data_IF_901211743271
#
_entry.id   IF_901211743271
#
_cell.length_a   1.000
_cell.length_b   1.000
_cell.length_c   1.000
_cell.angle_alpha   90.00
_cell.angle_beta   90.00
_cell.angle_gamma   90.00
#
_symmetry.space_group_name_H-M   'P 1'
#
loop_
_entity.id
_entity.type
_entity.pdbx_description
1 polymer ?
#
# COMPACT_ATOMS: atom_id res chain seq x y z
N UNK A 1 28.90 36.99 90.32
CA UNK A 1 28.33 38.41 90.53
C UNK A 1 28.26 38.82 88.68
N UNK A 2 27.33 39.25 88.21
CA UNK A 2 26.88 39.72 86.87
C UNK A 2 26.38 38.84 85.92
N UNK A 3 25.50 38.93 85.62
CA UNK A 3 24.69 38.30 84.48
C UNK A 3 24.90 38.99 83.22
N UNK A 4 25.16 38.87 82.29
CA UNK A 4 24.85 39.11 81.02
C UNK A 4 23.97 37.64 79.74
N UNK A 5 23.22 38.09 79.13
CA UNK A 5 22.24 37.56 78.08
C UNK A 5 22.22 37.61 76.88
N UNK A 6 21.37 36.83 76.06
CA UNK A 6 21.16 36.50 74.73
C UNK A 6 22.61 36.63 73.46
N UNK A 7 22.37 35.21 72.34
CA UNK A 7 20.65 35.19 71.44
C UNK A 7 21.41 34.22 70.47
N UNK A 8 20.97 33.03 70.39
CA UNK A 8 20.81 31.91 69.74
C UNK A 8 20.30 32.50 68.17
N UNK A 9 21.24 32.62 67.19
CA UNK A 9 20.22 32.74 65.96
C UNK A 9 19.71 31.04 65.33
N UNK A 10 18.77 30.67 65.12
CA UNK A 10 18.03 29.50 64.30
C UNK A 10 17.73 30.49 62.46
N UNK A 11 18.51 29.90 62.00
CA UNK A 11 17.83 29.74 60.77
C UNK A 11 17.19 28.76 60.18
N UNK A 12 16.04 28.46 60.13
CA UNK A 12 15.37 27.30 58.93
C UNK A 12 15.67 27.47 57.41
N UNK A 13 16.02 26.92 56.87
CA UNK A 13 16.16 26.26 55.60
C UNK A 13 14.73 25.57 55.62
N UNK A 14 14.05 26.14 55.15
CA UNK A 14 12.95 25.53 54.47
C UNK A 14 12.96 25.02 52.53
N UNK A 15 13.39 24.02 52.55
CA UNK A 15 13.46 23.36 51.30
C UNK A 15 11.91 23.18 50.33
N UNK A 16 11.97 24.40 49.63
CA UNK A 16 10.47 24.00 48.33
C UNK A 16 10.69 23.27 47.99
N UNK A 17 9.68 22.55 48.01
CA UNK A 17 9.94 21.24 46.43
C UNK A 17 9.45 22.10 45.01
N UNK A 18 10.29 21.55 43.93
CA UNK A 18 9.81 22.40 43.10
C UNK A 18 8.91 21.82 42.23
N UNK A 19 7.48 22.72 42.30
CA UNK A 19 6.23 21.98 41.18
C UNK A 19 6.78 22.96 40.00
N UNK A 20 7.35 23.29 39.34
CA UNK A 20 7.82 23.98 38.39
C UNK A 20 8.17 23.02 36.75
N UNK A 21 8.84 21.97 36.89
CA UNK A 21 9.39 21.26 35.66
C UNK A 21 8.25 20.47 35.17
N UNK A 22 7.07 20.05 35.82
CA UNK A 22 6.49 18.90 34.62
C UNK A 22 5.39 20.00 33.79
N UNK A 23 5.12 21.45 34.65
CA UNK A 23 4.06 22.31 33.83
C UNK A 23 4.62 22.92 32.37
N UNK A 24 6.09 23.38 32.76
CA UNK A 24 6.94 24.04 31.67
C UNK A 24 7.48 23.34 30.28
N UNK A 25 7.85 21.82 30.86
CA UNK A 25 7.75 20.72 29.67
C UNK A 25 6.62 20.02 28.97
N UNK A 26 5.34 20.10 29.70
CA UNK A 26 4.07 20.01 29.21
C UNK A 26 3.76 20.81 27.98
N UNK A 27 3.90 22.14 28.62
CA UNK A 27 3.71 23.23 27.62
C UNK A 27 4.67 23.23 26.28
N UNK A 28 5.91 22.98 26.46
CA UNK A 28 6.91 22.95 25.63
C UNK A 28 6.80 21.98 24.69
N UNK A 29 6.40 20.63 24.95
CA UNK A 29 6.20 19.35 24.07
C UNK A 29 4.57 19.99 23.33
N UNK A 30 3.72 20.21 24.00
CA UNK A 30 2.95 20.74 23.40
C UNK A 30 2.75 21.69 22.10
N UNK A 31 3.53 22.47 22.12
CA UNK A 31 3.83 23.65 21.40
C UNK A 31 4.99 23.43 20.34
N UNK A 32 5.73 22.61 20.36
CA UNK A 32 6.29 21.72 19.42
C UNK A 32 5.68 21.21 18.44
N UNK A 33 4.99 20.20 19.25
CA UNK A 33 4.15 19.36 18.20
C UNK A 33 2.97 20.10 17.95
N UNK A 34 2.53 21.41 17.83
CA UNK A 34 1.89 22.11 17.16
C UNK A 34 2.37 22.89 16.30
N UNK A 35 3.77 23.28 16.04
CA UNK A 35 4.57 23.44 15.38
C UNK A 35 4.66 22.78 14.15
N UNK A 36 5.33 21.01 14.40
CA UNK A 36 5.57 20.50 13.10
C UNK A 36 4.10 20.04 12.62
N UNK A 37 2.55 19.80 13.08
CA UNK A 37 1.66 19.94 12.44
C UNK A 37 1.60 20.78 11.41
N UNK A 38 1.73 21.87 11.73
CA UNK A 38 1.40 23.03 10.83
C UNK A 38 2.70 23.42 10.24
N UNK A 39 4.16 23.12 9.96
CA UNK A 39 4.92 22.82 8.91
C UNK A 39 4.50 21.45 7.79
N UNK A 40 3.79 20.62 8.41
CA UNK A 40 3.02 18.95 7.27
C UNK A 40 2.17 20.08 6.39
N UNK A 41 1.18 20.74 7.58
CA UNK A 41 0.18 21.34 6.78
C UNK A 41 0.84 22.73 5.43
N UNK A 42 2.04 23.42 6.22
CA UNK A 42 2.39 24.36 4.96
C UNK A 42 3.25 23.31 3.63
N UNK A 43 3.85 22.14 4.09
CA UNK A 43 4.16 21.77 3.37
C UNK A 43 3.63 21.06 2.07
N UNK A 44 2.61 20.50 2.79
CA UNK A 44 1.07 20.00 1.26
C UNK A 44 0.70 21.45 0.48
N UNK A 45 0.73 22.51 1.47
CA UNK A 45 0.12 24.19 1.09
C UNK A 45 1.06 24.33 0.02
N UNK A 46 2.19 24.20 0.30
CA UNK A 46 3.43 24.50 -0.57
C UNK A 46 3.43 23.69 -2.05
N UNK A 47 2.92 22.63 -2.92
CA UNK A 47 2.52 22.03 -3.58
C UNK A 47 1.22 22.06 -4.55
N UNK A 48 0.18 22.61 -3.37
CA UNK A 48 -1.18 23.08 -3.56
C UNK A 48 -1.00 24.52 -4.25
N UNK A 49 -0.67 25.33 -3.97
CA UNK A 49 -0.21 26.95 -4.40
C UNK A 49 0.99 26.53 -5.58
N UNK A 50 1.79 25.63 -5.96
CA UNK A 50 2.51 25.55 -7.22
C UNK A 50 1.59 25.08 -7.73
N UNK A 51 0.80 24.25 -8.01
CA UNK A 51 0.38 23.85 -8.86
C UNK A 51 0.47 22.21 -9.33
N UNK A 52 1.30 21.59 -8.08
CA UNK A 52 1.91 20.62 -8.34
C UNK A 52 1.07 19.13 -7.77
N UNK A 53 0.02 19.36 -6.88
CA UNK A 53 -1.17 18.70 -6.18
C UNK A 53 -2.41 19.30 -6.00
N UNK A 54 -4.08 18.84 -6.79
CA UNK A 54 -4.46 19.17 -6.29
C UNK A 54 -5.15 19.16 -4.66
N UNK A 55 -4.52 18.17 -4.18
CA UNK A 55 -4.93 18.11 -2.47
C UNK A 55 -5.18 16.49 -2.47
N UNK A 56 -5.85 16.07 -0.86
CA UNK A 56 -5.83 14.88 -0.64
C UNK A 56 -6.43 15.11 0.53
N UNK A 57 -6.13 13.50 0.65
CA UNK A 57 -6.21 13.20 2.79
C UNK A 57 -5.09 12.76 3.05
N UNK A 58 -4.67 12.96 4.46
CA UNK A 58 -3.31 12.40 4.79
C UNK A 58 -3.84 11.88 6.46
N UNK A 59 -2.91 10.82 6.32
CA UNK A 59 -3.20 10.38 8.19
C UNK A 59 -1.85 9.68 8.43
N UNK A 60 -1.86 9.47 10.12
CA UNK A 60 -0.37 9.06 10.66
C UNK A 60 -1.17 8.60 11.88
N UNK A 61 -0.89 7.22 12.78
CA UNK A 61 -1.02 6.98 14.05
C UNK A 61 0.00 5.96 14.26
N UNK A 62 -0.09 6.29 16.11
CA UNK A 62 1.34 5.92 16.23
C UNK A 62 0.54 4.78 17.62
N UNK A 63 1.15 4.38 18.03
CA UNK A 63 0.76 3.75 19.56
C UNK A 63 -0.70 3.36 19.71
N UNK A 64 -1.70 3.02 18.72
CA UNK A 64 -3.29 2.78 17.94
C UNK A 64 -3.72 4.20 17.89
N UNK A 65 -3.11 5.56 18.04
CA UNK A 65 -3.68 6.72 18.29
C UNK A 65 -3.42 7.54 17.05
N UNK A 66 -4.45 8.27 16.47
CA UNK A 66 -4.08 9.02 15.63
C UNK A 66 -3.49 10.20 15.80
N UNK A 67 -2.40 10.44 14.91
CA UNK A 67 -1.55 11.51 15.74
C UNK A 67 -1.24 12.87 14.37
N UNK A 68 -1.94 12.51 13.28
CA UNK A 68 -2.17 13.49 12.37
C UNK A 68 -3.04 12.97 11.41
N UNK A 69 -3.89 14.12 11.18
CA UNK A 69 -5.00 13.75 9.90
C UNK A 69 -5.84 15.29 9.42
N UNK A 70 -5.48 15.09 8.25
CA UNK A 70 -5.54 16.59 7.52
C UNK A 70 -6.42 15.86 6.03
N UNK A 71 -7.15 16.63 6.06
CA UNK A 71 -8.04 16.77 3.67
C UNK A 71 -7.61 18.03 3.78
N UNK A 72 -7.18 18.84 2.69
CA UNK A 72 -6.41 19.63 2.36
C UNK A 72 -6.15 20.04 0.70
N UNK A 73 -6.83 21.07 -0.05
CA UNK A 73 -6.62 21.39 -0.98
C UNK A 73 -8.07 21.01 -2.16
N UNK A 74 -8.23 21.02 -3.27
CA UNK A 74 -10.03 20.97 -4.33
C UNK A 74 -9.53 19.89 -4.35
N UNK A 75 -10.81 19.38 -4.85
CA UNK A 75 -11.61 18.38 -5.58
C UNK A 75 -12.34 19.06 -6.56
N UNK A 76 -13.35 18.01 -7.24
CA UNK A 76 -14.02 18.55 -8.14
C UNK A 76 -14.40 19.79 -8.51
N UNK A 77 -14.12 20.14 -9.55
CA UNK A 77 -14.42 22.02 -10.15
C UNK A 77 -14.41 22.72 -9.18
N UNK A 78 -13.01 22.57 -8.01
CA UNK A 78 -12.82 23.73 -6.99
C UNK A 78 -13.80 23.11 -5.69
N UNK A 79 -14.22 22.24 -5.37
CA UNK A 79 -15.02 21.59 -4.20
C UNK A 79 -13.79 21.19 -3.01
N UNK A 80 -13.74 21.49 -2.02
CA UNK A 80 -12.42 21.13 -0.94
C UNK A 80 -12.52 20.07 -0.80
N UNK A 81 -11.36 19.39 -0.64
CA UNK A 81 -11.35 17.25 0.15
C UNK A 81 -12.08 17.44 1.29
N UNK A 82 -12.57 16.43 1.66
CA UNK A 82 -13.35 16.04 2.85
C UNK A 82 -12.84 14.76 3.32
N UNK A 83 -12.34 14.49 4.70
CA UNK A 83 -11.83 13.40 5.36
C UNK A 83 -12.52 12.23 4.66
N UNK A 84 -13.85 11.53 4.26
CA UNK A 84 -14.13 10.88 3.96
C UNK A 84 -14.40 10.74 2.44
N UNK A 85 -13.60 11.43 1.45
CA UNK A 85 -13.53 11.13 0.40
C UNK A 85 -13.09 10.09 -0.32
N UNK A 86 -13.62 9.12 -1.28
CA UNK A 86 -13.50 7.87 -1.44
C UNK A 86 -12.37 8.40 -2.87
N UNK A 87 -10.91 7.28 -2.70
CA UNK A 87 -10.09 7.26 -3.53
C UNK A 87 -9.79 5.95 -4.29
N UNK A 88 -9.50 6.07 -6.16
CA UNK A 88 -9.33 4.73 -6.47
C UNK A 88 -7.46 4.30 -6.05
N UNK A 89 -7.71 3.67 -4.95
CA UNK A 89 -6.36 2.81 -4.04
C UNK A 89 -5.45 2.55 -5.11
N UNK A 90 -5.90 1.40 -5.94
CA UNK A 90 -4.87 1.14 -7.28
C UNK A 90 -4.25 -0.27 -7.12
N UNK A 91 -3.18 -0.10 -6.56
CA UNK A 91 -2.31 -1.42 -6.22
C UNK A 91 -2.42 -1.65 -4.81
N UNK A 92 -2.50 -0.52 -3.99
CA UNK A 92 -3.16 -0.77 -2.49
C UNK A 92 -3.69 -2.01 -2.52
N UNK A 93 -4.62 -2.38 -3.54
CA UNK A 93 -5.48 -3.84 -3.33
C UNK A 93 -5.14 -4.75 -2.85
N UNK A 94 -3.33 -4.88 -3.33
CA UNK A 94 -2.44 -5.89 -2.99
C UNK A 94 -2.20 -6.54 -1.91
N UNK A 95 -2.53 -5.95 -1.16
CA UNK A 95 -2.51 -5.78 0.54
C UNK A 95 -3.13 -6.50 1.26
N UNK A 96 -4.71 -6.42 0.44
CA UNK A 96 -5.94 -6.87 1.11
C UNK A 96 -5.80 -7.84 -0.13
N UNK A 97 -5.68 -8.31 -0.81
CA UNK A 97 -5.30 -10.03 -1.57
C UNK A 97 -4.41 -10.36 -0.98
N UNK A 98 -3.12 -10.24 -0.48
CA UNK A 98 -1.79 -10.80 0.07
C UNK A 98 -2.85 -11.22 1.83
N UNK A 99 -3.37 -10.61 2.54
CA UNK A 99 -4.07 -11.08 3.75
C UNK A 99 -5.20 -12.44 3.33
N UNK A 100 -6.13 -11.94 2.63
CA UNK A 100 -6.94 -12.97 1.78
C UNK A 100 -6.19 -14.18 1.67
N UNK A 101 -5.44 -14.03 1.09
CA UNK A 101 -4.44 -15.55 0.51
C UNK A 101 -3.47 -16.23 2.10
N UNK A 102 -3.34 -15.57 3.22
CA UNK A 102 -2.91 -15.55 3.81
C UNK A 102 -3.46 -16.28 5.16
N UNK A 103 -4.79 -15.61 4.81
CA UNK A 103 -6.03 -16.40 5.66
C UNK A 103 -6.16 -17.50 5.52
N UNK A 104 -6.46 -18.26 3.95
CA UNK A 104 -6.91 -19.51 3.60
C UNK A 104 -5.66 -20.05 3.72
N UNK A 105 -3.91 -19.98 4.09
CA UNK A 105 -2.93 -20.14 4.59
C UNK A 105 -3.05 -20.62 5.62
N UNK A 106 -3.39 -19.74 6.66
CA UNK A 106 -3.76 -19.90 8.12
C UNK A 106 -4.80 -21.09 8.19
N UNK A 107 -6.08 -20.82 7.45
CA UNK A 107 -6.86 -22.15 7.15
C UNK A 107 -6.31 -23.44 7.23
N UNK A 108 -5.04 -23.70 6.37
CA UNK A 108 -4.40 -24.85 5.64
C UNK A 108 -5.48 -25.35 4.64
N UNK A 109 -5.64 -24.42 3.69
CA UNK A 109 -6.84 -24.76 2.70
C UNK A 109 -5.45 -24.46 1.64
N UNK A 110 -4.58 -23.67 1.56
CA UNK A 110 -3.36 -23.43 0.92
C UNK A 110 -1.96 -24.05 2.02
N UNK A 111 -0.92 -24.21 0.43
CA UNK A 111 0.10 -23.80 1.15
C UNK A 111 1.18 -22.82 0.05
N UNK A 112 1.84 -22.16 0.81
CA UNK A 112 2.73 -20.85 -0.11
C UNK A 112 3.45 -21.56 -1.81
N UNK A 113 3.93 -23.27 -0.79
CA UNK A 113 5.02 -23.57 -2.30
C UNK A 113 3.77 -24.76 -3.28
N UNK A 114 2.78 -24.86 -3.19
CA UNK A 114 1.81 -25.58 -4.14
C UNK A 114 1.70 -24.82 -5.19
N UNK A 115 1.72 -25.75 -6.27
CA UNK A 115 1.03 -24.99 -7.70
C UNK A 115 0.42 -24.29 -8.03
N UNK A 116 0.21 -23.46 -8.85
CA UNK A 116 -0.78 -22.53 -9.15
C UNK A 116 -1.94 -23.15 -10.01
N UNK A 117 -1.55 -24.21 -10.81
CA UNK A 117 -2.76 -25.32 -11.94
C UNK A 117 -2.83 -25.85 -11.21
N UNK A 118 -2.85 -26.49 -9.78
CA UNK A 118 -3.25 -27.04 -8.61
C UNK A 118 -4.87 -26.44 -8.83
N UNK A 119 -4.92 -24.96 -9.06
CA UNK A 119 -6.13 -24.60 -8.17
C UNK A 119 -6.53 -23.82 -9.88
N UNK A 120 -5.82 -23.58 -10.63
CA UNK A 120 -6.64 -22.70 -12.39
C UNK A 120 -5.80 -23.78 -13.07
N UNK A 121 -6.29 -24.76 -13.65
CA UNK A 121 -6.04 -25.59 -14.94
C UNK A 121 -5.36 -24.83 -16.03
N UNK A 122 -6.28 -23.55 -16.25
CA UNK A 122 -5.10 -22.47 -17.25
C UNK A 122 -3.88 -22.44 -17.02
N UNK A 123 -3.18 -22.68 -16.23
CA UNK A 123 -2.03 -22.53 -15.37
C UNK A 123 -0.72 -23.81 -15.45
N UNK A 124 -1.20 -25.27 -16.55
CA UNK A 124 -0.87 -26.37 -16.75
C UNK A 124 -0.12 -26.39 -18.00
N UNK A 125 -0.15 -25.43 -18.69
CA UNK A 125 0.51 -25.21 -19.98
C UNK A 125 1.47 -23.89 -20.58
N UNK A 126 1.58 -23.30 -19.14
CA UNK A 126 2.24 -22.04 -19.16
C UNK A 126 3.56 -22.37 -19.53
N UNK A 127 4.58 -21.22 -19.99
CA UNK A 127 5.61 -21.55 -20.42
C UNK A 127 6.61 -20.35 -20.39
N UNK A 128 7.95 -20.46 -20.49
CA UNK A 128 8.63 -19.21 -20.51
C UNK A 128 9.16 -18.62 -21.52
N UNK A 129 9.19 -17.21 -22.09
CA UNK A 129 9.64 -16.68 -23.10
C UNK A 129 11.09 -16.63 -23.84
N UNK A 130 10.99 -17.42 -24.86
CA UNK A 130 12.76 -17.68 -25.03
C UNK A 130 13.49 -16.64 -26.32
N UNK A 131 12.64 -16.82 -27.58
CA UNK A 131 13.03 -15.85 -28.49
C UNK A 131 11.74 -14.99 -28.58
N UNK A 132 12.37 -13.76 -29.36
CA UNK A 132 11.48 -13.03 -29.40
C UNK A 132 11.48 -12.42 -30.56
N UNK A 133 10.57 -12.22 -31.85
CA UNK A 133 11.40 -11.55 -33.07
C UNK A 133 10.40 -9.86 -33.43
N UNK A 134 11.07 -8.78 -32.75
CA UNK A 134 10.65 -7.48 -33.19
C UNK A 134 9.92 -7.15 -34.25
N UNK A 135 9.77 -7.98 -35.49
CA UNK A 135 9.41 -7.59 -36.80
C UNK A 135 7.97 -7.57 -37.18
N UNK A 136 7.40 -9.21 -36.01
CA UNK A 136 6.16 -9.56 -36.41
C UNK A 136 5.39 -9.83 -35.37
N UNK A 137 5.68 -9.41 -33.83
CA UNK A 137 5.43 -10.04 -32.07
C UNK A 137 5.24 -11.63 -32.24
N UNK A 138 5.90 -12.51 -33.03
CA UNK A 138 6.10 -13.49 -32.96
C UNK A 138 7.23 -14.14 -31.69
N UNK A 139 6.97 -14.95 -31.16
CA UNK A 139 7.96 -15.50 -30.06
C UNK A 139 7.92 -16.92 -29.85
N UNK A 140 8.66 -17.85 -29.23
CA UNK A 140 9.03 -19.18 -29.04
C UNK A 140 9.12 -19.37 -27.46
N UNK A 141 9.36 -20.50 -26.88
CA UNK A 141 8.87 -20.86 -25.20
C UNK A 141 9.45 -22.08 -24.90
N UNK A 142 10.19 -21.69 -24.02
CA UNK A 142 10.56 -23.14 -23.59
C UNK A 142 9.97 -23.12 -21.70
N UNK A 143 9.80 -25.07 -21.77
CA UNK A 143 9.08 -24.96 -20.66
C UNK A 143 9.51 -24.81 -19.00
N UNK A 144 8.66 -24.98 -18.42
CA UNK A 144 9.28 -24.39 -16.98
C UNK A 144 9.91 -25.23 -16.05
N UNK A 145 11.20 -24.71 -15.19
CA UNK A 145 12.21 -25.93 -15.11
C UNK A 145 11.63 -25.79 -13.36
N UNK A 146 10.63 -25.53 -13.07
CA UNK A 146 10.16 -25.39 -11.25
C UNK A 146 8.98 -25.11 -11.52
N UNK A 147 7.70 -25.78 -10.84
CA UNK A 147 6.42 -24.94 -11.15
C UNK A 147 6.26 -23.45 -10.43
N UNK A 148 4.91 -23.06 -10.64
CA UNK A 148 4.29 -21.80 -10.51
C UNK A 148 3.68 -22.20 -9.58
N UNK A 149 4.45 -21.48 -8.11
CA UNK A 149 3.71 -21.41 -6.53
C UNK A 149 2.78 -20.11 -6.59
N UNK A 150 2.49 -20.20 -5.63
CA UNK A 150 1.73 -18.88 -4.94
C UNK A 150 2.60 -18.22 -4.27
N UNK A 151 3.62 -18.75 -3.66
CA UNK A 151 4.46 -17.99 -3.35
C UNK A 151 5.41 -16.82 -4.05
N UNK A 152 5.53 -17.50 -5.48
CA UNK A 152 5.52 -16.81 -6.48
C UNK A 152 5.03 -15.96 -6.91
N UNK A 153 3.65 -16.18 -7.00
CA UNK A 153 2.91 -14.94 -7.02
C UNK A 153 3.03 -13.57 -6.34
N UNK A 154 2.81 -14.09 -4.43
CA UNK A 154 2.81 -13.15 -3.90
C UNK A 154 4.26 -12.27 -3.97
N UNK A 155 5.12 -13.14 -4.31
CA UNK A 155 6.21 -11.94 -3.81
C UNK A 155 6.40 -11.62 -5.14
N UNK A 156 5.84 -11.64 -6.44
CA UNK A 156 6.04 -11.24 -7.75
C UNK A 156 7.46 -11.73 -7.90
N UNK A 157 7.62 -13.09 -8.22
CA UNK A 157 8.34 -13.80 -8.90
C UNK A 157 8.59 -14.58 -9.46
N UNK A 158 6.71 -14.61 -10.38
CA UNK A 158 6.27 -15.85 -11.25
C UNK A 158 6.47 -15.55 -12.60
N UNK A 159 7.39 -14.48 -12.80
CA UNK A 159 7.43 -13.90 -14.35
C UNK A 159 6.28 -13.69 -15.41
N UNK A 160 4.74 -13.19 -14.66
CA UNK A 160 4.07 -13.32 -15.02
C UNK A 160 4.47 -11.23 -14.75
N UNK A 161 3.87 -10.85 -15.93
CA UNK A 161 4.03 -9.54 -16.12
C UNK A 161 2.95 -8.27 -16.43
N UNK A 162 3.09 -7.22 -16.07
CA UNK A 162 2.57 -5.89 -16.97
C UNK A 162 2.93 -5.72 -18.01
N UNK A 163 1.88 -5.90 -19.17
CA UNK A 163 2.28 -5.16 -20.64
C UNK A 163 2.87 -3.66 -20.51
N UNK A 164 1.72 -2.89 -19.96
CA UNK A 164 1.77 -1.77 -20.10
C UNK A 164 2.99 -0.91 -19.37
N UNK A 165 3.68 -1.92 -18.21
CA UNK A 165 4.64 -1.39 -17.74
C UNK A 165 6.16 -2.16 -17.48
N UNK A 166 6.03 -2.73 -19.22
CA UNK A 166 7.28 -3.75 -19.06
C UNK A 166 8.18 -3.24 -20.24
N UNK A 167 9.03 -3.96 -20.46
CA UNK A 167 9.90 -3.32 -21.58
C UNK A 167 9.46 -4.03 -23.15
N UNK A 168 9.85 -3.13 -23.75
CA UNK A 168 9.30 -3.43 -25.34
C UNK A 168 8.57 -4.84 -25.95
N UNK A 169 9.73 -5.54 -25.97
CA UNK A 169 9.64 -7.05 -26.03
C UNK A 169 8.11 -7.31 -25.52
N UNK A 170 7.82 -7.52 -24.17
CA UNK A 170 6.98 -8.36 -23.73
C UNK A 170 5.49 -7.04 -23.65
N UNK A 171 5.48 -5.90 -23.99
CA UNK A 171 4.45 -5.03 -24.15
C UNK A 171 4.02 -5.63 -25.76
N UNK A 172 5.05 -5.45 -26.50
CA UNK A 172 4.49 -6.26 -27.79
C UNK A 172 3.76 -7.57 -27.92
N UNK A 173 4.17 -8.48 -27.36
CA UNK A 173 3.92 -9.79 -26.49
C UNK A 173 2.03 -9.81 -26.05
N UNK A 174 2.41 -8.64 -25.21
CA UNK A 174 1.07 -8.56 -24.38
C UNK A 174 -0.09 -7.30 -25.50
N UNK A 175 -0.06 -6.81 -26.29
CA UNK A 175 -0.76 -6.31 -27.47
C UNK A 175 -1.03 -7.06 -27.77
N UNK A 176 -0.26 -8.09 -28.60
CA UNK A 176 -0.69 -9.27 -29.67
C UNK A 176 -1.42 -9.93 -29.13
N UNK A 177 -1.49 -10.57 -27.77
CA UNK A 177 -2.64 -11.12 -26.84
C UNK A 177 -3.88 -10.74 -26.64
N UNK A 178 -4.04 -9.39 -26.86
CA UNK A 178 -4.77 -8.60 -26.09
C UNK A 178 -4.87 -8.59 -24.86
N UNK A 179 -3.63 -8.43 -24.37
CA UNK A 179 -3.26 -7.81 -22.55
C UNK A 179 -3.08 -6.37 -21.97
N UNK A 180 -3.19 -5.93 -22.60
CA UNK A 180 -3.14 -4.56 -23.03
C UNK A 180 -3.93 -3.51 -21.99
N UNK A 181 -3.88 -3.23 -20.60
CA UNK A 181 -5.15 -2.51 -19.77
C UNK A 181 -6.10 -3.86 -19.29
N UNK A 182 -5.33 -4.92 -18.87
CA UNK A 182 -5.76 -6.26 -18.01
C UNK A 182 -5.76 -5.38 -16.48
N UNK A 183 -6.85 -5.49 -16.37
CA UNK A 183 -6.91 -4.78 -14.60
C UNK A 183 -7.79 -4.10 -14.62
N UNK A 184 -7.79 -2.62 -14.00
CA UNK A 184 -8.54 -2.02 -13.63
C UNK A 184 -10.10 -1.48 -14.64
N UNK A 185 -10.19 -1.89 -16.06
CA UNK A 185 -11.03 -2.16 -17.15
C UNK A 185 -11.28 -3.04 -18.12
N UNK A 186 -10.98 -3.75 -17.47
CA UNK A 186 -11.54 -5.00 -18.44
C UNK A 186 -12.93 -5.03 -18.70
N UNK A 187 -13.18 -6.33 -19.66
CA UNK A 187 -14.33 -7.16 -19.97
C UNK A 187 -14.44 -8.46 -19.23
N UNK A 188 -15.02 -9.24 -19.33
CA UNK A 188 -15.92 -10.39 -18.51
C UNK A 188 -15.96 -10.70 -17.33
N UNK A 189 -15.85 -11.95 -16.77
CA UNK A 189 -15.51 -11.77 -15.36
C UNK A 189 -14.18 -12.32 -14.57
N UNK A 190 -13.65 -12.22 -13.89
CA UNK A 190 -12.67 -12.40 -13.12
C UNK A 190 -12.00 -13.70 -13.20
N UNK A 191 -12.56 -15.09 -14.01
CA UNK A 191 -12.09 -15.77 -14.44
C UNK A 191 -11.83 -15.68 -15.76
N UNK A 192 -12.55 -15.02 -16.89
CA UNK A 192 -12.12 -14.70 -17.98
C UNK A 192 -10.79 -14.14 -18.25
N UNK A 193 -10.72 -12.76 -17.01
CA UNK A 193 -9.07 -12.20 -16.75
C UNK A 193 -8.05 -13.21 -16.82
N UNK A 194 -8.18 -14.00 -15.59
CA UNK A 194 -7.44 -14.95 -15.17
C UNK A 194 -6.79 -16.12 -16.51
N UNK A 195 -8.02 -16.36 -17.31
CA UNK A 195 -7.68 -17.16 -18.13
C UNK A 195 -6.83 -16.91 -19.10
N UNK A 196 -7.09 -15.55 -19.64
CA UNK A 196 -6.49 -14.65 -21.11
C UNK A 196 -5.20 -13.88 -20.12
N UNK A 197 -4.79 -13.69 -18.83
CA UNK A 197 -3.45 -13.84 -18.28
C UNK A 197 -2.64 -15.45 -18.72
N UNK A 198 -3.08 -16.14 -18.25
CA UNK A 198 -2.55 -17.61 -18.49
C UNK A 198 -1.94 -18.08 -19.81
N UNK A 199 -2.08 -17.18 -21.08
CA UNK A 199 -2.15 -17.07 -22.48
C UNK A 199 -0.69 -16.46 -22.83
N UNK A 200 -0.23 -15.67 -22.03
CA UNK A 200 1.00 -15.07 -22.13
C UNK A 200 2.03 -16.05 -21.33
N UNK A 201 3.33 -15.71 -22.32
CA UNK A 201 4.42 -16.69 -22.05
C UNK A 201 5.15 -16.08 -20.61
N UNK A 202 5.80 -16.45 -19.68
CA UNK A 202 6.47 -15.79 -18.57
C UNK A 202 7.77 -15.41 -18.76
N UNK A 203 7.72 -14.28 -18.69
CA UNK A 203 9.13 -13.52 -18.90
C UNK A 203 10.47 -14.00 -18.29
N UNK A 204 10.19 -15.13 -17.61
CA UNK A 204 11.49 -16.01 -16.63
C UNK A 204 11.06 -17.16 -16.06
N UNK A 205 11.29 -17.59 -15.63
CA UNK A 205 10.96 -18.75 -14.60
C UNK A 205 10.76 -18.45 -13.26
N UNK A 206 10.23 -19.06 -12.68
CA UNK A 206 9.35 -18.60 -11.37
C UNK A 206 10.74 -18.83 -10.52
N UNK A 207 10.83 -17.76 -9.49
CA UNK A 207 11.74 -17.78 -8.47
C UNK A 207 12.81 -17.21 -8.98
N UNK A 208 13.05 -16.97 -10.27
CA UNK A 208 14.62 -16.77 -10.72
C UNK A 208 14.81 -14.90 -10.46
N UNK A 209 13.84 -14.41 -11.14
CA UNK A 209 14.19 -12.61 -10.89
C UNK A 209 12.54 -12.38 -10.36
N UNK A 210 12.60 -10.65 -9.87
CA UNK A 210 12.06 -10.19 -9.31
C UNK A 210 10.71 -9.51 -10.75
N UNK A 211 9.45 -9.41 -11.02
CA UNK A 211 8.86 -8.43 -12.26
C UNK A 211 7.21 -8.83 -11.81
N UNK A 212 7.31 -7.20 -11.38
CA UNK A 212 6.18 -6.39 -11.28
C UNK A 212 5.44 -6.97 -12.64
N UNK A 213 4.08 -7.53 -12.61
CA UNK A 213 2.82 -8.58 -12.91
C UNK A 213 1.34 -8.12 -12.50
N UNK A 214 0.77 -8.90 -13.28
CA UNK A 214 -0.81 -9.58 -12.64
C UNK A 214 -0.60 -10.42 -11.80
N UNK A 215 -0.08 -10.55 -10.77
CA UNK A 215 -0.01 -11.88 -10.29
C UNK A 215 -1.10 -11.98 -9.06
N UNK A 216 -1.68 -10.68 -8.81
CA UNK A 216 -2.60 -10.48 -7.60
C UNK A 216 -4.65 -10.88 -8.32
N UNK A 217 -4.30 -10.38 -9.50
CA UNK A 217 -5.20 -11.28 -10.18
C UNK A 217 -5.61 -12.51 -10.14
N UNK A 218 -4.72 -13.06 -10.40
CA UNK A 218 -4.67 -14.63 -10.29
C UNK A 218 -4.70 -15.00 -9.04
N UNK A 219 -4.04 -14.72 -7.91
CA UNK A 219 -4.50 -14.79 -6.66
C UNK A 219 -6.03 -14.86 -5.91
N UNK A 220 -6.21 -12.99 -6.69
CA UNK A 220 -7.82 -13.25 -6.54
C UNK A 220 -8.80 -14.35 -6.82
N UNK A 221 -7.99 -14.96 -8.05
CA UNK A 221 -9.43 -15.75 -8.42
C UNK A 221 -8.93 -17.60 -7.56
N UNK A 222 -7.77 -17.61 -7.19
CA UNK A 222 -7.40 -18.27 -6.34
C UNK A 222 -8.42 -18.37 -5.09
N UNK A 223 -8.43 -17.71 -4.16
CA UNK A 223 -9.33 -17.07 -3.13
C UNK A 223 -10.74 -17.29 -2.98
N UNK A 224 -11.34 -16.80 -4.88
CA UNK A 224 -12.60 -17.52 -5.14
C UNK A 224 -12.66 -18.99 -5.29
N UNK A 225 -11.98 -19.67 -5.60
CA UNK A 225 -11.96 -21.19 -6.09
C UNK A 225 -11.57 -22.02 -4.95
N UNK A 226 -11.37 -21.61 -3.41
CA UNK A 226 -10.42 -21.92 -2.48
C UNK A 226 -11.65 -21.79 -1.45
N UNK A 227 -12.19 -20.44 -1.37
CA UNK A 227 -13.25 -20.13 -0.59
C UNK A 227 -14.78 -20.49 -0.92
N UNK A 228 -14.96 -20.37 -2.02
CA UNK A 228 -16.50 -20.54 -2.52
C UNK A 228 -17.05 -18.90 -2.44
N UNK A 229 -16.54 -18.05 -2.22
CA UNK A 229 -17.06 -16.79 -2.37
C UNK A 229 -16.51 -15.93 -3.57
N UNK A 230 -16.97 -14.91 -4.15
CA UNK A 230 -16.57 -14.25 -5.00
C UNK A 230 -15.21 -13.31 -4.44
N UNK A 231 -14.28 -12.98 -4.47
CA UNK A 231 -13.65 -12.13 -4.16
C UNK A 231 -13.81 -10.78 -3.33
N UNK A 232 -14.99 -9.73 -3.77
CA UNK A 232 -15.83 -8.73 -2.80
C UNK A 232 -16.57 -9.16 -2.19
N UNK A 233 -17.09 -10.63 -1.95
CA UNK A 233 -17.71 -11.22 -0.45
C UNK A 233 -16.31 -11.35 0.17
N UNK A 234 -15.75 -12.56 0.05
CA UNK A 234 -14.22 -12.63 0.70
C UNK A 234 -13.88 -11.42 1.55
N UNK A 235 -13.69 -10.27 0.72
CA UNK A 235 -13.34 -9.14 1.17
C UNK A 235 -13.54 -8.48 1.92
N UNK A 236 -15.16 -8.31 2.33
CA UNK A 236 -16.18 -7.51 2.97
C UNK A 236 -16.14 -8.29 3.92
N UNK A 237 -16.41 -9.89 4.05
CA UNK A 237 -16.86 -10.80 5.48
C UNK A 237 -15.58 -10.82 5.96
N UNK A 238 -14.30 -11.11 5.31
CA UNK A 238 -13.50 -11.40 6.09
C UNK A 238 -11.75 -10.75 6.62
N UNK A 239 -12.60 -9.63 5.95
CA UNK A 239 -11.09 -8.63 6.36
C UNK A 239 -12.08 -7.07 6.47
N UNK A 240 -12.64 -6.57 5.61
CA UNK A 240 -12.99 -5.16 5.34
C UNK A 240 -14.29 -4.94 6.75
N UNK A 241 -15.24 -5.72 6.96
CA UNK A 241 -16.06 -5.83 7.90
C UNK A 241 -15.91 -6.05 9.30
N UNK A 242 -14.97 -7.01 9.67
CA UNK A 242 -14.11 -6.49 10.76
C UNK A 242 -13.55 -5.71 10.87
N UNK A 243 -12.82 -4.76 10.42
CA UNK A 243 -12.12 -3.97 10.99
C UNK A 243 -12.75 -2.35 10.30
N UNK A 244 -14.02 -2.49 10.16
CA UNK A 244 -15.07 -1.82 10.31
C UNK A 244 -14.85 -0.43 8.64
N UNK A 245 -13.75 -1.15 7.69
CA UNK A 245 -13.60 -0.55 6.19
C UNK A 245 -15.06 -0.32 5.59
N UNK A 246 -16.52 0.51 6.08
CA UNK A 246 -17.47 0.32 5.03
C UNK A 246 -17.32 0.84 3.73
N UNK A 247 -16.33 1.92 3.71
CA UNK A 247 -16.32 2.86 2.29
C UNK A 247 -15.28 1.94 0.98
N UNK A 248 -14.65 0.56 1.55
CA UNK A 248 -13.98 0.21 0.78
C UNK A 248 -14.59 -1.01 -0.48
N UNK A 249 -14.78 -0.78 -1.54
CA UNK A 249 -15.70 -1.08 -2.63
C UNK A 249 -14.56 -1.76 -3.69
N UNK A 250 -14.99 -2.82 -4.36
CA UNK A 250 -14.40 -3.30 -5.64
C UNK A 250 -15.80 -2.04 -6.90
N UNK A 251 -17.03 -2.86 -6.54
CA UNK A 251 -17.69 -1.96 -7.28
C UNK A 251 -18.80 -0.64 -6.21
N UNK A 252 -18.54 1.10 -6.29
CA UNK A 252 -18.90 1.24 -5.28
C UNK A 252 -20.41 1.58 -5.65
N UNK A 253 -21.10 1.46 -4.20
CA UNK A 253 -22.46 1.46 -4.20
C UNK A 253 -22.46 3.34 -4.88
N UNK A 254 -24.10 3.20 -5.26
CA UNK A 254 -24.75 4.50 -5.71
C UNK A 254 -24.47 5.39 -4.80
N UNK A 255 -24.89 5.18 -3.30
CA UNK A 255 -25.30 6.22 -2.61
C UNK A 255 -23.79 6.94 -2.26
N UNK A 256 -22.97 6.45 -2.85
CA UNK A 256 -21.37 6.56 -2.42
C UNK A 256 -20.31 7.30 -3.86
N UNK A 257 -21.29 7.54 -4.39
CA UNK A 257 -20.54 8.53 -5.89
C UNK A 257 -20.28 9.45 -5.65
N UNK A 258 -20.78 10.36 -5.12
CA UNK A 258 -20.89 11.89 -4.36
C UNK A 258 -19.05 11.94 -4.08
N UNK A 259 -18.61 10.80 -2.98
CA UNK A 259 -17.77 11.24 -2.70
C UNK A 259 -16.82 10.21 -3.25
N UNK A 260 -16.49 10.13 -4.39
CA UNK A 260 -15.31 9.87 -5.42
C UNK A 260 -15.07 10.85 -5.32
N UNK A 261 -13.27 10.63 -5.44
CA UNK A 261 -12.36 11.90 -6.26
C UNK A 261 -12.11 12.20 -7.57
N UNK A 262 -11.58 12.85 -8.56
CA UNK A 262 -11.76 13.36 -9.60
C UNK A 262 -9.95 12.61 -9.81
N UNK A 263 -9.25 12.03 -11.02
CA UNK A 263 -8.44 11.68 -11.12
C UNK A 263 -7.52 13.23 -12.27
N UNK A 264 -6.21 13.60 -11.73
CA UNK A 264 -5.89 14.19 -12.27
C UNK A 264 -4.52 14.26 -12.79
N UNK A 265 -4.38 14.84 -13.96
CA UNK A 265 -3.15 14.61 -15.04
C UNK A 265 -2.41 16.10 -15.10
N UNK A 266 -0.96 15.79 -14.94
CA UNK A 266 0.21 17.01 -15.00
C UNK A 266 -0.10 17.60 -16.83
N UNK A 267 -0.75 18.82 -17.59
CA UNK A 267 -0.56 19.22 -18.59
C UNK A 267 0.62 20.40 -18.77
N UNK A 268 1.32 20.67 -17.97
CA UNK A 268 2.18 21.84 -17.84
C UNK A 268 2.80 22.22 -16.36
N UNK A 269 4.05 22.93 -16.37
CA UNK A 269 4.88 22.84 -15.29
C UNK A 269 4.45 23.45 -13.67
N UNK A 270 2.92 23.15 -13.67
CA UNK A 270 1.89 23.99 -12.33
C UNK A 270 0.96 23.93 -12.89
N UNK A 271 0.55 23.14 -14.04
CA UNK A 271 -0.75 22.79 -14.31
C UNK A 271 -1.65 21.44 -14.29
N UNK A 272 -2.41 21.10 -13.52
CA UNK A 272 -3.57 20.02 -13.86
C UNK A 272 -4.68 19.99 -14.62
N UNK A 273 -5.21 18.93 -15.42
CA UNK A 273 -6.74 18.76 -15.77
C UNK A 273 -7.16 17.49 -15.23
N UNK A 274 -8.30 17.16 -14.85
CA UNK A 274 -9.20 16.18 -14.75
C UNK A 274 -8.84 15.15 -15.97
N UNK A 275 -8.43 13.90 -15.65
CA UNK A 275 -8.30 12.95 -16.59
C UNK A 275 -9.41 12.11 -17.77
N UNK A 276 -9.60 12.34 -18.53
CA UNK A 276 -10.93 12.20 -19.50
C UNK A 276 -11.02 11.19 -19.84
N UNK A 277 -10.37 9.94 -18.85
CA UNK A 277 -9.87 8.36 -19.67
C UNK A 277 -11.24 7.87 -19.38
N UNK A 278 -11.97 6.87 -20.01
CA UNK A 278 -13.36 5.83 -19.74
C UNK A 278 -12.89 5.20 -18.43
N UNK A 279 -11.77 4.39 -18.45
CA UNK A 279 -11.21 4.12 -17.33
C UNK A 279 -11.48 4.49 -15.97
N UNK A 280 -11.60 5.68 -15.85
CA UNK A 280 -11.53 6.18 -14.71
C UNK A 280 -13.17 6.49 -14.24
N UNK A 281 -14.00 6.13 -15.31
CA UNK A 281 -15.46 5.39 -14.24
C UNK A 281 -15.96 4.25 -13.87
N UNK A 282 -14.84 3.09 -13.53
CA UNK A 282 -14.31 2.30 -12.55
C UNK A 282 -13.83 3.22 -11.39
N UNK A 283 -14.46 3.37 -10.21
CA UNK A 283 -15.61 1.90 -9.96
C UNK A 283 -17.29 2.30 -9.58
N UNK A 284 -17.62 2.95 -10.55
CA UNK A 284 -19.32 3.26 -10.36
C UNK A 284 -19.98 3.04 -11.75
N UNK A 285 -19.06 1.74 -12.54
CA UNK A 285 -20.05 0.64 -13.34
C UNK A 285 -20.63 -0.04 -12.13
N UNK A 286 -21.73 -0.55 -12.27
CA UNK A 286 -22.43 -1.87 -12.23
C UNK A 286 -21.41 -2.92 -12.25
N UNK A 287 -21.86 -4.11 -10.77
CA UNK A 287 -21.45 -5.23 -10.79
C UNK A 287 -20.53 -6.02 -11.99
N UNK A 288 -19.56 -6.25 -12.26
CA UNK A 288 -19.36 -7.28 -13.68
C UNK A 288 -19.02 -8.66 -13.39
N UNK A 289 -19.10 -9.16 -12.02
CA UNK A 289 -18.44 -9.80 -11.88
C UNK A 289 -16.98 -10.14 -12.02
N UNK A 290 -16.10 -8.94 -12.37
CA UNK A 290 -14.39 -8.57 -12.29
C UNK A 290 -13.83 -8.18 -11.33
N UNK A 291 -12.78 -9.04 -10.47
CA UNK A 291 -12.57 -8.03 -9.62
C UNK A 291 -10.77 -8.61 -9.90
N UNK A 292 -10.08 -7.25 -10.13
CA UNK A 292 -8.78 -7.24 -10.33
C UNK A 292 -8.18 -7.20 -9.29
N UNK A 293 -7.72 -8.21 -8.42
CA UNK A 293 -7.49 -8.29 -7.16
C UNK A 293 -5.95 -7.82 -6.66
N UNK A 294 -5.34 -7.14 -8.15
CA UNK A 294 -3.77 -6.07 -8.11
C UNK A 294 -4.38 -4.60 -8.13
N UNK A 295 -5.92 -4.11 -8.18
CA UNK A 295 -5.77 -2.81 -8.49
C UNK A 295 -6.86 -2.38 -8.15
N UNK A 296 -8.01 -3.22 -7.77
CA UNK A 296 -9.46 -3.38 -8.20
C UNK A 296 -10.48 -2.64 -7.14
N UNK A 297 -9.52 -2.17 -5.55
CA UNK A 297 -10.49 -1.27 -4.97
C UNK A 297 -10.52 0.04 -4.88
N UNK A 298 -11.25 0.91 -4.33
CA UNK A 298 -11.26 2.40 -3.75
C UNK A 298 -11.96 2.58 -2.46
N UNK A 299 -11.44 3.36 -1.89
CA UNK A 299 -11.39 3.18 -0.05
C UNK A 299 -11.21 4.97 0.29
N UNK A 300 -11.33 4.92 1.55
CA UNK A 300 -10.69 6.31 2.34
C UNK A 300 -9.66 6.05 2.65
N UNK A 301 -9.32 7.13 3.09
CA UNK A 301 -7.41 6.90 3.76
C UNK A 301 -7.92 6.65 5.36
N UNK A 302 -9.10 6.90 6.26
CA UNK A 302 -9.90 6.07 7.17
C UNK A 302 -9.50 4.74 7.19
N UNK A 303 -10.61 3.82 6.26
CA UNK A 303 -10.69 2.31 6.14
C UNK A 303 -9.06 2.05 6.10
N UNK A 304 -8.12 2.86 5.07
CA UNK A 304 -6.67 2.05 4.88
C UNK A 304 -5.85 2.20 6.18
N UNK A 305 -6.40 3.03 6.66
CA UNK A 305 -5.75 3.54 8.12
C UNK A 305 -5.37 1.96 9.23
N UNK A 306 -7.14 2.03 9.31
CA UNK A 306 -7.63 0.76 10.07
C UNK A 306 -7.17 -0.83 9.61
N UNK A 307 -6.87 -0.69 8.25
CA UNK A 307 -6.26 -1.85 7.70
C UNK A 307 -4.74 -1.72 7.94
N UNK A 308 -3.86 -0.81 7.84
CA UNK A 308 -2.54 -0.38 8.22
C UNK A 308 -2.39 -0.72 9.93
N UNK A 309 -3.05 -0.28 11.02
CA UNK A 309 -3.28 -0.26 11.66
C UNK A 309 -3.57 -1.82 12.46
N UNK A 310 -4.57 -2.45 12.06
CA UNK A 310 -4.54 -3.81 11.93
C UNK A 310 -2.82 -4.66 11.96
N UNK A 311 -2.38 -4.51 10.97
CA UNK A 311 -1.16 -5.13 10.48
C UNK A 311 0.11 -4.64 11.76
N UNK A 312 -0.02 -3.43 12.22
CA UNK A 312 1.22 -3.07 13.07
C UNK A 312 0.56 -3.91 14.39
N UNK A 313 -0.98 -3.88 14.56
CA UNK A 313 -1.02 -4.47 15.82
C UNK A 313 -0.85 -5.99 15.69
N UNK A 314 -0.32 -6.97 14.48
CA UNK A 314 0.08 -8.03 14.82
C UNK A 314 -1.70 -8.72 14.47
N UNK A 315 -2.04 -7.95 13.49
CA UNK A 315 -3.09 -8.55 13.00
C UNK A 315 -4.32 -8.56 13.04
N UNK A 316 -4.72 -7.70 14.26
CA UNK A 316 -6.24 -7.22 14.64
C UNK A 316 -6.24 -5.77 14.92
N UNK A 317 -7.44 -5.46 15.11
CA UNK A 317 -8.08 -4.01 15.26
C UNK A 317 -9.01 -4.24 16.39
N UNK A 318 -9.55 -3.26 17.18
CA UNK A 318 -10.64 -3.34 18.27
C UNK A 318 -11.11 -4.83 18.41
N UNK A 319 -10.58 -5.50 18.63
CA UNK A 319 -10.62 -7.31 19.09
C UNK A 319 -11.20 -7.95 17.93
N UNK A 320 -11.31 -7.77 16.81
CA UNK A 320 -11.25 -8.19 15.68
C UNK A 320 -9.91 -8.74 15.12
N UNK A 321 -9.39 -10.39 14.71
CA UNK A 321 -8.40 -10.93 13.98
C UNK A 321 -8.85 -10.55 12.45
N UNK A 322 -8.11 -10.28 11.69
CA UNK A 322 -7.32 -10.91 10.53
C UNK A 322 -6.50 -11.57 10.31
N UNK A 323 -5.82 -11.64 11.11
CA UNK A 323 -4.34 -12.65 10.77
C UNK A 323 -3.40 -12.71 12.26
N UNK A 324 -2.83 -13.87 12.33
CA UNK A 324 -2.38 -13.71 13.90
C UNK A 324 -0.65 -13.46 13.42
N UNK A 325 -0.01 -12.39 14.72
CA UNK A 325 0.95 -12.28 14.68
C UNK A 325 2.16 -13.10 13.92
N UNK A 326 2.49 -14.11 14.32
CA UNK A 326 3.10 -14.90 13.19
C UNK A 326 3.03 -14.91 11.70
N UNK A 327 1.87 -15.18 11.09
CA UNK A 327 1.71 -14.84 9.67
C UNK A 327 1.71 -13.43 9.13
N UNK A 328 1.46 -12.47 9.89
CA UNK A 328 1.79 -11.00 9.55
C UNK A 328 3.71 -10.86 9.44
N UNK A 329 4.21 -11.51 10.69
CA UNK A 329 5.05 -11.84 10.18
C UNK A 329 6.24 -12.40 9.09
N UNK A 330 5.46 -13.34 8.84
CA UNK A 330 6.09 -14.37 7.50
C UNK A 330 5.38 -13.47 6.07
N UNK A 331 4.29 -12.64 6.44
CA UNK A 331 3.81 -11.68 5.29
C UNK A 331 5.07 -10.72 5.27
N UNK A 332 5.19 -10.03 6.15
CA UNK A 332 5.85 -8.77 6.18
C UNK A 332 7.99 -9.19 5.78
N UNK A 333 8.15 -10.14 5.66
CA UNK A 333 9.46 -10.10 5.43
C UNK A 333 10.45 -10.52 3.98
N UNK A 334 11.38 -10.50 4.37
CA UNK A 334 11.74 -10.35 2.65
C UNK A 334 11.60 -11.68 1.74
N UNK A 335 10.79 -12.15 1.06
CA UNK A 335 10.69 -13.18 0.39
C UNK A 335 11.82 -13.34 -0.70
N UNK A 336 12.10 -12.24 -1.08
CA UNK A 336 13.72 -12.89 -2.16
C UNK A 336 14.55 -12.83 -1.80
N UNK A 337 15.24 -12.76 -0.42
CA UNK A 337 16.30 -13.66 0.30
C UNK A 337 16.02 -14.37 0.88
N UNK A 338 15.15 -14.52 1.50
CA UNK A 338 14.26 -16.28 1.84
C UNK A 338 14.43 -17.26 0.59
N UNK A 339 14.03 -17.21 -0.38
CA UNK A 339 13.93 -18.14 -1.89
C UNK A 339 15.15 -17.70 -2.48
N UNK A 340 16.09 -16.90 -2.23
CA UNK A 340 17.67 -16.79 -3.05
C UNK A 340 17.39 -16.13 -4.44
N UNK A 341 16.13 -15.03 -4.26
CA UNK A 341 16.28 -14.60 -6.31
C UNK A 341 17.28 -13.47 -5.97
N UNK A 342 18.18 -14.01 -7.36
CA UNK A 342 19.11 -13.61 -7.72
C UNK A 342 18.94 -11.95 -8.65
N UNK A 343 17.91 -11.95 -9.48
CA UNK A 343 17.79 -10.73 -9.82
C UNK A 343 16.55 -10.09 -9.45
N UNK A 344 16.88 -9.23 -8.10
CA UNK A 344 15.49 -9.02 -7.47
C UNK A 344 15.01 -7.42 -8.01
N UNK A 345 15.19 -6.74 -9.58
CA UNK A 345 14.72 -5.62 -10.11
C UNK A 345 14.50 -4.71 -9.59
N UNK A 346 13.69 -3.51 -10.27
CA UNK A 346 13.82 -1.88 -9.35
C UNK A 346 13.39 -2.61 -7.87
N UNK A 347 12.88 -2.95 -7.74
CA UNK A 347 12.23 -2.74 -6.38
C UNK A 347 12.72 -3.26 -4.68
N UNK A 348 14.21 -4.02 -5.25
CA UNK A 348 15.31 -3.84 -4.32
C UNK A 348 16.61 -2.39 -4.94
N UNK A 349 16.36 -1.55 -5.37
CA UNK A 349 16.94 -0.28 -5.53
C UNK A 349 17.13 0.14 -4.28
N UNK A 350 18.17 0.93 -3.80
CA UNK A 350 18.61 0.99 -2.54
C UNK A 350 18.19 0.52 -1.30
N UNK A 351 18.85 -1.22 -1.89
CA UNK A 351 19.08 -2.44 -1.16
C UNK A 351 17.43 -2.89 -0.39
N UNK A 352 16.33 -2.67 -0.89
CA UNK A 352 15.11 -3.39 -0.44
C UNK A 352 15.07 -4.78 -0.55
N UNK A 353 14.05 -5.13 0.43
CA UNK A 353 13.60 -6.68 -0.47
C UNK A 353 11.78 -6.31 -1.17
N UNK A 354 11.26 -7.64 -0.89
CA UNK A 354 10.07 -7.63 -0.99
C UNK A 354 9.07 -9.16 -0.60
N UNK A 355 8.66 -8.37 0.11
CA UNK A 355 7.71 -9.39 0.44
C UNK A 355 6.43 -10.18 -0.07
N UNK A 356 5.99 -11.29 0.78
CA UNK A 356 4.36 -11.39 0.42
C UNK A 356 3.44 -10.16 0.18
N UNK A 357 3.84 -8.95 -0.65
CA UNK A 357 3.00 -8.60 -1.49
C UNK A 357 3.45 -6.74 -1.73
N UNK A 358 4.55 -6.78 -0.87
CA UNK A 358 4.86 -5.64 -0.16
C UNK A 358 6.19 -5.18 -0.40
N UNK A 359 6.58 -3.63 -0.61
CA UNK A 359 8.45 -3.63 -0.57
C UNK A 359 8.99 -3.26 1.03
N UNK A 360 9.74 -4.19 1.19
CA UNK A 360 10.17 -4.10 2.65
C UNK A 360 11.23 -3.10 2.98
N UNK A 361 11.28 -2.80 3.54
CA UNK A 361 13.04 -1.73 3.95
C UNK A 361 14.04 -2.94 4.66
N UNK A 362 14.77 -2.94 3.96
CA UNK A 362 16.18 -3.97 4.87
C UNK A 362 17.12 -3.28 5.99
N UNK A 363 17.58 -4.03 7.00
CA UNK A 363 18.90 -2.97 7.45
C UNK A 363 19.75 -2.51 6.96
N UNK A 364 20.47 -2.69 5.87
CA UNK A 364 21.57 -2.05 4.99
C UNK A 364 20.62 -1.76 3.62
N UNK A 365 19.62 -0.97 3.90
CA UNK A 365 18.87 0.50 3.13
C UNK A 365 19.81 1.64 3.09
N UNK A 366 20.01 1.54 1.87
CA UNK A 366 20.68 2.82 1.41
C UNK A 366 19.54 4.34 0.82
N UNK A 367 18.60 4.27 1.00
CA UNK A 367 17.18 5.18 1.08
C UNK A 367 17.62 6.25 2.29
N UNK A 368 17.73 7.79 2.13
CA UNK A 368 17.18 8.70 3.12
C UNK A 368 15.70 8.85 3.45
N UNK A 369 15.18 7.92 3.67
CA UNK A 369 13.93 8.15 4.33
C UNK A 369 13.85 7.37 6.00
N UNK A 370 13.32 8.06 6.58
CA UNK A 370 13.57 7.97 7.87
C UNK A 370 12.89 6.70 8.70
N UNK A 371 12.70 5.63 7.72
CA UNK A 371 12.36 4.62 8.15
C UNK A 371 13.04 3.51 8.68
N UNK A 372 12.17 2.84 10.15
CA UNK A 372 12.68 1.88 10.23
C UNK A 372 13.23 0.50 9.56
N UNK A 373 14.47 -0.09 9.96
CA UNK A 373 14.80 -1.53 8.84
C UNK A 373 13.51 -2.41 9.72
N UNK A 374 12.66 -3.31 8.87
CA UNK A 374 11.27 -3.91 8.35
C UNK A 374 9.96 -3.03 8.31
N UNK A 375 9.88 -1.41 7.79
CA UNK A 375 9.18 -1.08 7.18
C UNK A 375 8.71 -1.72 6.24
N UNK A 376 7.67 -1.94 5.46
CA UNK A 376 6.63 -2.31 4.79
C UNK A 376 6.20 -1.40 4.01
N UNK A 377 5.81 -1.08 2.56
CA UNK A 377 5.15 0.06 2.02
C UNK A 377 4.84 -0.60 0.55
N UNK A 378 3.32 0.05 -0.21
CA UNK A 378 3.63 0.18 -1.14
C UNK A 378 2.49 1.12 -2.05
N UNK A 379 2.16 1.30 -2.76
CA UNK A 379 1.56 2.87 -3.42
C UNK A 379 0.21 2.27 -4.43
N UNK A 380 -0.23 2.86 -4.50
CA UNK A 380 -1.19 3.30 -5.91
C UNK A 380 -1.18 3.83 -7.34
N UNK A 381 -1.35 3.48 -8.02
CA UNK A 381 -1.12 4.24 -9.56
C UNK A 381 -1.33 5.37 -9.73
N UNK A 382 -2.93 5.97 -8.61
CA UNK A 382 -3.03 7.04 -8.89
C UNK A 382 -2.53 8.04 -7.97
N UNK A 383 -0.68 7.76 -7.18
CA UNK A 383 0.12 8.79 -6.63
C UNK A 383 -1.09 8.36 -4.86
N UNK A 384 -1.80 7.41 -4.66
CA UNK A 384 -1.92 7.10 -2.95
C UNK A 384 -0.35 6.29 -2.49
N UNK A 385 -0.43 6.14 -1.30
CA UNK A 385 0.96 6.00 -0.79
C UNK A 385 0.34 4.83 0.90
N UNK A 386 1.02 4.14 1.42
CA UNK A 386 1.34 3.63 2.63
C UNK A 386 2.43 2.93 2.77
N UNK A 387 2.66 3.41 4.12
CA UNK A 387 3.90 1.84 5.21
C UNK A 387 3.15 2.04 6.59
N UNK A 388 3.93 1.06 6.89
CA UNK A 388 3.66 0.33 8.37
C UNK A 388 5.15 0.36 8.79
N UNK A 389 5.56 0.74 9.81
CA UNK A 389 6.58 0.73 10.55
C UNK A 389 6.75 0.03 12.11
N UNK A 390 6.77 -1.52 12.07
CA UNK A 390 6.17 -2.40 13.39
C UNK A 390 7.52 -1.69 14.23
N UNK A 391 8.96 -1.63 14.14
CA UNK A 391 9.08 -1.39 15.44
C UNK A 391 9.03 0.61 16.42
N UNK A 392 8.50 0.84 15.05
CA UNK A 392 7.91 1.99 16.13
C UNK A 392 6.14 2.37 16.03
N UNK A 393 5.66 1.43 15.72
CA UNK A 393 3.94 1.19 15.62
C UNK A 393 3.75 2.24 15.39
N UNK A 394 3.92 2.45 14.08
CA UNK A 394 3.67 4.08 13.27
C UNK A 394 3.39 3.57 11.58
N UNK A 395 2.16 3.97 11.60
CA UNK A 395 1.26 3.82 10.04
C UNK A 395 0.97 5.33 9.81
N UNK A 396 1.30 5.15 8.30
CA UNK A 396 0.96 6.15 7.16
C UNK A 396 0.10 5.94 6.45
N UNK A 397 -1.13 6.88 5.80
CA UNK A 397 -1.67 6.52 4.54
C UNK A 397 -1.96 7.87 3.93
N UNK A 398 -2.05 8.05 2.83
CA UNK A 398 -1.30 9.31 2.18
C UNK A 398 -2.25 9.30 0.87
N UNK A 399 -3.81 9.95 0.52
CA UNK A 399 -4.76 9.85 -0.66
C UNK A 399 -4.75 11.17 -1.22
N UNK A 400 -3.65 10.58 -2.70
CA UNK A 400 -3.54 11.80 -3.79
C UNK A 400 -4.81 11.13 -4.71
N UNK A 401 -5.01 12.09 -6.05
CA UNK A 401 -5.51 10.69 -7.30
C UNK A 401 -5.03 11.64 -8.24
N UNK A 402 -3.20 11.91 -8.98
CA UNK A 402 -2.20 12.10 -9.87
C UNK A 402 -1.79 11.11 -10.47
N UNK A 403 -1.83 11.29 -11.59
CA UNK A 403 -1.24 10.32 -12.64
C UNK A 403 -0.32 10.83 -13.57
N UNK A 404 0.34 10.92 -14.45
CA UNK A 404 2.07 10.29 -13.66
C UNK A 404 2.10 11.49 -12.48
N UNK A 405 2.28 11.17 -11.15
CA UNK A 405 2.99 12.13 -10.56
C UNK A 405 4.92 12.25 -10.68
N UNK A 406 4.88 13.41 -10.53
CA UNK A 406 6.41 13.74 -11.07
C UNK A 406 7.29 14.59 -9.78
N UNK A 407 6.71 14.61 -8.84
CA UNK A 407 6.93 15.07 -7.82
C UNK A 407 7.57 14.41 -6.20
N UNK A 408 8.04 13.26 -6.58
CA UNK A 408 8.94 12.20 -5.45
C UNK A 408 8.89 12.87 -3.59
N UNK A 409 9.61 13.65 -4.21
CA UNK A 409 10.73 14.91 -3.18
C UNK A 409 9.34 15.30 -2.12
N UNK A 410 7.97 15.05 -2.80
CA UNK A 410 6.98 16.04 -1.86
C UNK A 410 6.47 14.49 -0.76
N UNK A 411 6.96 13.26 -1.25
CA UNK A 411 6.47 12.31 -0.29
C UNK A 411 7.52 11.87 0.11
N UNK A 412 9.45 12.32 0.15
CA UNK A 412 10.19 12.02 1.42
C UNK A 412 9.99 13.00 2.11
N UNK A 413 9.99 14.25 1.82
CA UNK A 413 9.97 15.42 2.44
C UNK A 413 8.62 15.06 3.91
N UNK A 414 7.41 15.13 3.15
CA UNK A 414 6.29 14.88 4.59
C UNK A 414 6.56 13.36 5.13
N UNK A 415 7.52 12.28 4.32
CA UNK A 415 7.82 11.18 5.43
C UNK A 415 8.72 11.32 6.92
N UNK A 416 9.62 12.34 6.32
CA UNK A 416 10.96 13.23 7.47
C UNK A 416 9.92 13.63 8.13
N UNK A 417 8.79 14.90 8.20
CA UNK A 417 7.91 15.52 9.01
C UNK A 417 6.93 14.72 9.94
N UNK A 418 6.43 13.49 9.53
CA UNK A 418 5.83 12.32 9.63
C UNK A 418 6.64 11.79 11.51
N UNK A 419 7.59 11.50 10.85
CA UNK A 419 8.59 10.95 11.80
C UNK A 419 9.40 11.65 13.08
N UNK A 420 9.65 13.16 12.51
CA UNK A 420 9.06 14.57 13.49
C UNK A 420 8.05 14.44 14.55
N UNK A 421 6.92 14.19 14.16
CA UNK A 421 5.99 13.86 15.18
C UNK A 421 6.03 12.86 16.19
N UNK A 422 6.93 11.73 16.23
CA UNK A 422 7.04 10.93 16.66
C UNK A 422 8.37 10.84 17.77
N UNK A 423 9.59 11.56 17.58
CA UNK A 423 10.44 11.73 17.76
C UNK A 423 10.62 12.79 19.03
N UNK A 424 9.38 13.66 18.67
CA UNK A 424 9.00 14.89 19.96
C UNK A 424 8.90 13.73 21.15
N UNK A 425 8.07 13.21 21.19
CA UNK A 425 7.36 12.14 21.83
C UNK A 425 8.31 11.49 23.50
#
# INVERSE_FOLDING_TARGET
MFRTLRILFLWMISISFAHGQAADMASMEISVEEDTRAIIDAHISKYIAEGKLPGGVFMAAKDGHVIFQKAIGNNKEGDPYEIDDIFRIASMTKAITSVAIMQLYEQGKIELDEEVSKYIPAFTNVAVLDEFNSVDSSFTTVPLNTPLTIRNLLSHTSGIYYGDFSQRDLQMISAKLGLLGIGLAGEGTTEDMVNHIARQPLAHQPGAKWTYGLNMEVLGRIVHIVSGQNLAEYFRKNILDPLDMEDTWFYLPGAKHDRLTEVYAPVGPAQMMIVPIPMMKYPTWPNRDYYAGGGGLSGTASDYLDFTQALVNGGQLNGNRILKEETVDLMASDQLDLIGVKEKGWVASNNHGFSLGFRVLNENSLDDVPFSPGTYSWSGYFNTRFWIDPELDLVFVGMTQIVPFQHNEFWDELYQLVYQLVEEE
#
